data_IF_894895490645
#
_entry.id   IF_894895490645
#
_cell.length_a   1.000
_cell.length_b   1.000
_cell.length_c   1.000
_cell.angle_alpha   90.00
_cell.angle_beta   90.00
_cell.angle_gamma   90.00
#
_symmetry.space_group_name_H-M   'P 1'
#
loop_
_entity.id
_entity.type
_entity.pdbx_description
1 polymer ?
#
# COMPACT_ATOMS: atom_id res chain seq x y z
N UNK A 1 -29.93 -2.09 29.51
CA UNK A 1 -29.12 -3.33 28.52
C UNK A 1 -28.39 -2.78 27.61
N UNK A 2 -27.40 -3.31 28.18
CA UNK A 2 -26.27 -3.19 27.26
C UNK A 2 -25.63 -3.32 26.21
N UNK A 3 -25.34 -2.06 25.32
CA UNK A 3 -25.56 -2.36 24.12
C UNK A 3 -23.48 -2.28 23.68
N UNK A 4 -23.75 -3.17 23.17
CA UNK A 4 -21.68 -3.80 22.98
C UNK A 4 -21.43 -2.33 22.04
N UNK A 5 -20.18 -1.76 22.01
CA UNK A 5 -19.70 -0.65 21.59
C UNK A 5 -19.32 -1.51 19.57
N UNK A 6 -20.05 -0.41 18.96
CA UNK A 6 -19.55 -1.11 17.12
C UNK A 6 -18.03 -0.93 17.45
N UNK A 7 -17.45 -2.13 17.08
CA UNK A 7 -15.81 -2.48 16.77
C UNK A 7 -15.80 -1.49 15.15
N UNK A 8 -15.10 -0.92 15.23
CA UNK A 8 -14.77 0.16 13.54
C UNK A 8 -14.00 -0.98 13.40
N UNK A 9 -14.18 -1.58 11.83
CA UNK A 9 -13.12 -2.34 11.36
C UNK A 9 -12.12 -1.49 11.15
N UNK A 10 -10.69 -2.44 11.52
CA UNK A 10 -9.34 -2.08 11.65
C UNK A 10 -9.25 -2.29 10.54
N UNK A 11 -8.34 -1.51 9.10
CA UNK A 11 -7.78 -1.87 8.29
C UNK A 11 -6.20 -2.59 8.82
N UNK A 12 -6.20 -3.70 7.94
CA UNK A 12 -5.05 -4.58 7.97
C UNK A 12 -4.02 -4.73 7.02
N UNK A 13 -3.10 -4.45 7.39
CA UNK A 13 -1.81 -4.57 6.67
C UNK A 13 -1.70 -5.38 5.29
N UNK A 14 -1.42 -5.08 4.28
CA UNK A 14 -1.83 -5.82 3.50
C UNK A 14 -0.40 -6.91 3.30
N UNK A 15 0.35 -6.51 3.86
CA UNK A 15 2.14 -7.85 4.21
C UNK A 15 1.31 -8.39 4.63
N UNK A 16 1.57 -8.23 6.18
CA UNK A 16 1.23 -9.24 7.37
C UNK A 16 0.26 -9.37 8.19
N UNK A 17 -1.08 -8.90 7.28
CA UNK A 17 -2.10 -9.50 8.20
C UNK A 17 -2.61 -8.53 9.91
N UNK A 18 -1.44 -7.75 10.38
CA UNK A 18 -1.45 -6.97 11.28
C UNK A 18 -2.75 -5.56 11.49
N UNK A 19 -2.97 -5.06 12.33
CA UNK A 19 -3.92 -3.76 11.79
C UNK A 19 -2.93 -2.55 11.99
N UNK A 20 -3.15 -2.33 10.49
CA UNK A 20 -2.06 -0.98 9.96
C UNK A 20 -2.20 0.00 10.90
N UNK A 21 -1.43 0.83 10.31
CA UNK A 21 -1.39 2.11 11.16
C UNK A 21 -1.19 3.23 9.71
N UNK A 22 -0.88 3.30 9.18
CA UNK A 22 -1.05 4.10 8.21
C UNK A 22 -0.79 3.23 6.60
N UNK A 23 -1.20 4.10 5.54
CA UNK A 23 -1.61 4.28 4.56
C UNK A 23 -0.69 4.76 3.10
N UNK A 24 -0.24 3.52 2.40
CA UNK A 24 0.59 4.46 1.29
C UNK A 24 -0.06 5.54 0.24
N UNK A 25 0.44 6.53 -0.29
CA UNK A 25 -0.19 7.76 -0.44
C UNK A 25 -0.37 7.07 -2.01
N UNK A 26 0.28 6.59 -2.67
CA UNK A 26 0.26 5.99 -4.33
C UNK A 26 -0.76 4.79 -4.56
N UNK A 27 -0.40 3.99 -3.80
CA UNK A 27 -0.89 2.44 -4.02
C UNK A 27 -2.32 2.60 -3.00
N UNK A 28 -2.88 3.23 -1.47
CA UNK A 28 -3.98 3.39 -1.07
C UNK A 28 -3.41 2.05 0.16
N UNK A 29 -2.39 1.45 -0.20
CA UNK A 29 -2.15 0.16 0.30
C UNK A 29 -2.33 0.25 1.88
N UNK A 30 -3.04 -0.27 2.86
CA UNK A 30 -2.47 -0.33 4.44
C UNK A 30 -1.49 -1.25 4.95
N UNK A 31 -0.61 -0.11 5.72
CA UNK A 31 0.69 -1.11 6.19
C UNK A 31 1.20 -0.57 7.87
N UNK A 32 1.62 -1.75 8.08
CA UNK A 32 1.90 -1.48 9.82
C UNK A 32 3.00 -0.78 10.04
N UNK A 33 4.48 -1.16 9.23
CA UNK A 33 5.78 -0.94 9.68
C UNK A 33 6.39 -0.33 8.27
N UNK A 34 7.77 0.51 8.74
CA UNK A 34 8.22 0.86 7.68
C UNK A 34 8.70 -0.21 6.38
N UNK A 35 8.89 -1.35 7.47
CA UNK A 35 9.84 -2.21 6.59
C UNK A 35 8.47 -3.40 5.28
N UNK A 36 6.99 -3.34 5.88
CA UNK A 36 6.26 -3.94 4.73
C UNK A 36 5.87 -2.36 3.82
N UNK A 37 5.92 -0.89 4.09
CA UNK A 37 6.31 0.05 3.12
C UNK A 37 6.75 0.25 1.87
N UNK A 38 8.19 -0.54 2.52
CA UNK A 38 9.67 -1.26 1.49
C UNK A 38 8.96 -2.36 0.70
N UNK A 39 8.47 -3.27 1.18
CA UNK A 39 7.87 -4.56 0.08
C UNK A 39 6.82 -3.98 -0.89
N UNK A 40 5.33 -3.15 -0.08
CA UNK A 40 4.63 -2.41 -1.11
C UNK A 40 5.26 -1.80 -1.90
N UNK A 41 6.36 -0.77 -1.71
CA UNK A 41 6.96 0.15 -3.05
C UNK A 41 7.49 -0.75 -4.00
N UNK A 42 8.60 -1.91 -3.47
CA UNK A 42 9.53 -2.38 -4.25
C UNK A 42 8.26 -4.10 -5.14
N UNK A 43 7.18 -3.85 -4.69
CA UNK A 43 6.57 -4.83 -5.40
C UNK A 43 5.66 -4.27 -6.56
N UNK A 44 5.39 -2.85 -6.38
CA UNK A 44 4.84 -1.51 -7.12
C UNK A 44 5.38 -1.05 -8.26
N UNK A 45 6.95 -1.12 -7.89
CA UNK A 45 7.73 -0.91 -8.72
C UNK A 45 8.21 -2.28 -10.21
N UNK A 46 8.25 -2.80 -9.17
CA UNK A 46 8.39 -4.71 -10.45
C UNK A 46 7.02 -4.66 -11.33
N UNK A 47 5.72 -4.46 -10.76
CA UNK A 47 4.56 -4.20 -11.72
C UNK A 47 4.49 -2.97 -12.41
N UNK A 48 4.75 -1.91 -12.03
CA UNK A 48 4.75 -0.44 -13.00
C UNK A 48 6.14 -1.61 -14.19
N UNK A 49 6.97 -1.57 -14.03
CA UNK A 49 8.02 -2.39 -15.34
C UNK A 49 7.49 -3.30 -16.22
N UNK A 50 6.15 -4.11 -15.80
CA UNK A 50 5.45 -5.45 -16.63
C UNK A 50 4.48 -4.30 -17.25
N UNK A 51 4.63 -2.95 -17.11
CA UNK A 51 3.27 -2.29 -18.25
C UNK A 51 4.28 -0.97 -18.62
N UNK A 52 4.05 -1.66 -19.87
CA UNK A 52 4.91 -0.95 -20.93
C UNK A 52 4.21 -0.02 -22.18
N UNK A 53 3.07 0.14 -22.05
CA UNK A 53 2.16 0.66 -23.58
C UNK A 53 1.25 1.95 -22.47
N UNK A 54 1.68 2.29 -21.21
CA UNK A 54 1.32 3.89 -20.66
C UNK A 54 2.63 4.99 -20.62
N UNK A 55 2.20 6.21 -21.05
CA UNK A 55 3.06 7.19 -21.19
C UNK A 55 3.28 7.34 -19.59
N UNK A 56 1.94 7.85 -18.81
CA UNK A 56 2.23 8.49 -17.25
C UNK A 56 3.09 7.48 -16.59
N UNK A 57 2.99 6.11 -16.47
CA UNK A 57 3.84 4.94 -15.64
C UNK A 57 5.63 5.37 -16.28
N UNK A 58 5.56 5.94 -17.76
CA UNK A 58 6.81 5.85 -18.32
C UNK A 58 7.43 7.02 -17.47
N UNK A 59 6.83 8.10 -17.12
CA UNK A 59 7.28 9.34 -16.90
C UNK A 59 7.07 9.29 -15.31
N UNK A 60 6.44 8.65 -14.63
CA UNK A 60 6.63 8.36 -13.35
C UNK A 60 7.74 7.32 -12.33
N UNK A 61 8.59 6.86 -13.64
CA UNK A 61 9.80 6.03 -13.63
C UNK A 61 11.20 6.60 -14.05
N UNK A 62 11.10 7.64 -14.91
CA UNK A 62 12.14 8.22 -15.06
C UNK A 62 12.23 9.34 -13.85
N UNK A 63 11.33 9.71 -13.02
CA UNK A 63 11.38 10.75 -11.48
C UNK A 63 12.37 9.53 -10.90
N UNK A 64 13.05 8.40 -10.20
CA UNK A 64 13.70 7.49 -9.91
C UNK A 64 14.92 7.16 -10.68
N UNK A 65 15.12 7.59 -11.73
CA UNK A 65 16.16 6.98 -12.41
C UNK A 65 17.66 8.57 -12.12
#
# INVERSE_FOLDING_TARGET
VFKRPDVKPSYVCAVTGQPARYRDPVTGLPYSSPFSFKIIRDKYHKYLKTIKDNPEVTEYMKQFE
#
